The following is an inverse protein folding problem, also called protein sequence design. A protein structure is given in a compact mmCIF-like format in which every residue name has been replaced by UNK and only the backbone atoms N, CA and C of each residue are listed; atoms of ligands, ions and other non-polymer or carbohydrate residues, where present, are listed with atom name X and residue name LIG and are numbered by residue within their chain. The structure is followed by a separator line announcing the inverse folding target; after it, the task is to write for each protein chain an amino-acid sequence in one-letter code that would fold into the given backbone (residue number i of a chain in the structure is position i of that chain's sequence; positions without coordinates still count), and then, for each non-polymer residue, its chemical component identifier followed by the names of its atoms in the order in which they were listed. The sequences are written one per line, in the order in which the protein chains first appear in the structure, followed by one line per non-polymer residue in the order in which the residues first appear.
data_IF_280539303797
#
_entry.id   IF_280539303797
#
_cell.length_a   1.000
_cell.length_b   1.000
_cell.length_c   1.000
_cell.angle_alpha   90.00
_cell.angle_beta   90.00
_cell.angle_gamma   90.00
#
_symmetry.space_group_name_H-M   'P 1'
#
loop_
_entity.id
_entity.type
_entity.pdbx_description
1 polymer ?
#
# COMPACT_ATOMS: atom_id res chain seq x y z
N UNK A 1 -11.76 -11.11 4.11
CA UNK A 1 -11.17 -10.29 5.39
C UNK A 1 -10.50 -9.56 5.17
N UNK A 2 -10.77 -8.04 6.03
CA UNK A 2 -8.72 -7.30 5.70
C UNK A 2 -8.47 -7.58 7.24
N UNK A 3 -6.95 -7.58 6.83
CA UNK A 3 -6.17 -7.74 7.73
C UNK A 3 -5.67 -6.26 8.33
N UNK A 4 -6.18 -5.50 8.14
CA UNK A 4 -5.57 -3.82 8.68
C UNK A 4 -6.44 -3.18 9.38
N UNK A 5 -6.35 -2.25 10.23
CA UNK A 5 -7.25 -0.97 10.57
C UNK A 5 -7.25 0.13 9.67
N UNK A 6 -6.40 0.37 8.44
CA UNK A 6 -6.43 1.13 7.71
C UNK A 6 -8.04 1.58 7.07
N UNK A 7 -8.82 2.55 7.19
CA UNK A 7 -9.52 2.86 6.82
C UNK A 7 -9.66 3.26 5.16
N UNK A 8 -9.05 3.71 4.74
CA UNK A 8 -8.35 3.83 3.59
C UNK A 8 -8.53 2.41 2.63
N UNK A 9 -7.69 1.28 3.05
CA UNK A 9 -7.70 0.25 2.03
C UNK A 9 -9.32 -0.61 2.42
N UNK A 10 -9.95 -0.01 3.50
CA UNK A 10 -11.38 -0.65 3.71
C UNK A 10 -12.24 0.11 2.58
N UNK A 11 -12.29 1.40 2.46
CA UNK A 11 -12.94 2.09 1.10
C UNK A 11 -12.60 1.52 -0.35
N UNK A 12 -10.94 1.44 -0.47
CA UNK A 12 -10.59 0.63 -1.68
C UNK A 12 -11.48 -0.25 -2.10
N UNK A 13 -11.49 -1.42 -1.30
CA UNK A 13 -11.86 -2.67 -1.44
C UNK A 13 -13.85 -2.33 -1.72
N UNK A 14 -14.17 -1.93 -0.78
CA UNK A 14 -15.40 -1.54 -0.84
C UNK A 14 -16.04 -0.79 -2.12
N UNK A 15 -15.22 0.44 -2.46
CA UNK A 15 -15.54 0.84 -3.80
C UNK A 15 -15.31 -0.68 -4.94
N UNK A 16 -14.09 -1.06 -4.72
CA UNK A 16 -14.13 -1.91 -5.78
C UNK A 16 -15.08 -3.29 -5.90
N UNK A 17 -16.22 -3.05 -5.12
CA UNK A 17 -17.10 -4.42 -5.32
C UNK A 17 -17.00 -5.39 -3.66
N UNK A 18 -15.86 -5.29 -3.27
CA UNK A 18 -15.44 -6.27 -2.27
C UNK A 18 -16.00 -6.70 -1.42
N UNK A 19 -17.05 -7.37 -0.82
CA UNK A 19 -17.60 -6.99 0.75
C UNK A 19 -16.48 -8.03 1.59
N UNK A 20 -16.44 -7.47 2.50
CA UNK A 20 -15.27 -7.42 3.48
C UNK A 20 -15.55 -7.16 4.60
N UNK A 21 -14.98 -8.29 6.03
CA UNK A 21 -14.83 -8.01 7.08
C UNK A 21 -13.58 -7.06 7.87
N UNK A 22 -13.40 -5.90 8.70
CA UNK A 22 -12.24 -5.68 8.63
C UNK A 22 -11.90 -6.18 10.33
N UNK A 23 -10.86 -6.76 10.26
CA UNK A 23 -9.76 -7.54 11.94
C UNK A 23 -8.88 -7.16 11.65
N UNK A 24 -8.35 -6.26 12.21
CA UNK A 24 -6.69 -5.89 12.57
C UNK A 24 -5.90 -6.57 12.63
N UNK A 25 -4.83 -6.87 12.46
CA UNK A 25 -3.80 -8.23 13.07
C UNK A 25 -2.87 -7.21 13.99
N UNK A 26 -3.04 -7.91 15.29
CA UNK A 26 -2.15 -7.54 16.64
C UNK A 26 -1.07 -8.39 16.51
N UNK A 27 0.05 -7.71 15.98
CA UNK A 27 1.54 -8.43 15.75
C UNK A 27 2.23 -7.28 15.91
N UNK A 28 3.44 -7.18 16.13
CA UNK A 28 4.66 -6.15 16.44
C UNK A 28 5.02 -6.21 14.97
N UNK A 29 5.04 -5.54 14.33
CA UNK A 29 5.36 -4.96 13.24
C UNK A 29 6.54 -4.55 12.48
N UNK A 30 6.90 -3.65 13.84
CA UNK A 30 8.80 -3.48 13.91
C UNK A 30 9.70 -4.36 13.65
N UNK A 31 9.03 -5.31 14.24
CA UNK A 31 9.66 -6.33 15.03
C UNK A 31 9.98 -7.66 13.60
N UNK A 32 8.66 -7.87 12.70
CA UNK A 32 8.34 -8.56 11.85
C UNK A 32 9.14 -7.75 11.07
N UNK A 33 9.29 -6.62 10.59
CA UNK A 33 9.59 -5.87 9.30
C UNK A 33 11.18 -5.80 9.44
N UNK A 34 12.19 -6.14 10.58
CA UNK A 34 13.14 -5.93 11.00
C UNK A 34 13.77 -7.04 11.01
N UNK A 35 13.18 -8.12 10.66
CA UNK A 35 13.69 -9.58 10.84
C UNK A 35 13.97 -9.96 9.10
N UNK A 36 12.76 -9.31 8.48
CA UNK A 36 12.80 -9.53 6.95
C UNK A 36 13.70 -8.69 6.35
N UNK A 37 14.90 -7.61 6.73
CA UNK A 37 15.62 -6.62 6.40
C UNK A 37 16.81 -7.23 5.83
N UNK A 38 17.15 -8.66 4.96
CA UNK A 38 17.82 -9.47 4.85
C UNK A 38 18.26 -8.80 3.29
N UNK A 39 17.17 -8.33 3.06
CA UNK A 39 17.08 -7.69 1.24
C UNK A 39 16.99 -6.40 0.90
N UNK A 40 15.78 -7.04 -0.39
CA UNK A 40 15.10 -5.64 -0.96
C UNK A 40 14.02 -5.14 0.32
N UNK A 41 13.68 -3.79 0.49
CA UNK A 41 12.68 -3.12 1.01
C UNK A 41 11.22 -4.00 0.43
N UNK A 42 11.20 -4.00 -0.91
CA UNK A 42 10.07 -4.55 -1.82
C UNK A 42 9.71 -6.60 -0.30
N UNK A 43 10.51 -6.68 -0.29
CA UNK A 43 10.61 -8.24 -0.26
C UNK A 43 10.41 -8.06 1.43
N UNK A 44 10.50 -6.96 2.30
CA UNK A 44 10.08 -7.04 3.78
C UNK A 44 8.78 -6.38 4.09
N UNK A 45 8.26 -5.55 3.03
CA UNK A 45 6.50 -5.12 3.27
C UNK A 45 5.52 -6.52 2.61
N UNK A 46 6.12 -7.12 2.07
CA UNK A 46 5.63 -8.15 1.23
C UNK A 46 5.44 -9.56 2.82
N UNK A 47 6.75 -9.51 3.84
CA UNK A 47 6.66 -10.22 4.56
C UNK A 47 6.00 -10.01 5.57
N UNK A 48 6.15 -8.51 5.83
CA UNK A 48 5.22 -8.05 6.66
C UNK A 48 3.00 -7.87 6.43
N UNK A 49 3.32 -7.75 5.15
CA UNK A 49 1.51 -7.90 4.72
C UNK A 49 1.53 -9.42 4.72
N UNK A 50 2.10 -10.73 4.67
CA UNK A 50 1.89 -11.68 4.61
C UNK A 50 1.37 -11.93 6.29
N UNK A 51 2.52 -11.59 6.91
CA UNK A 51 2.11 -11.69 8.61
C UNK A 51 1.33 -11.30 9.24
N UNK A 52 0.45 -10.31 8.82
CA UNK A 52 -0.60 -9.74 8.51
C UNK A 52 -1.73 -10.90 9.00
N UNK A 53 -2.03 -10.98 7.30
CA UNK A 53 -2.62 -11.76 6.76
C UNK A 53 -2.74 -13.37 7.63
N UNK A 54 -1.58 -13.88 7.97
CA UNK A 54 -1.51 -15.54 8.26
C UNK A 54 -2.34 -15.11 9.92
N UNK A 55 -1.52 -13.79 10.75
CA UNK A 55 -2.12 -13.90 11.86
C UNK A 55 -4.00 -13.96 12.01
N UNK A 56 -4.39 -13.41 10.98
CA UNK A 56 -6.16 -13.39 10.84
C UNK A 56 -6.64 -14.76 10.42
N UNK A 57 -5.42 -15.34 9.31
CA UNK A 57 -6.15 -16.87 8.68
C UNK A 57 -6.20 -18.30 9.68
N UNK A 58 -5.15 -17.93 10.90
CA UNK A 58 -4.96 -18.70 12.33
C UNK A 58 -6.45 -19.20 12.62
N UNK A 59 -7.18 -17.71 13.20
CA UNK A 59 -7.83 -17.31 13.87
C UNK A 59 -9.36 -17.78 13.55
N UNK A 60 -9.57 -17.54 11.81
CA UNK A 60 -10.26 -17.91 11.02
C UNK A 60 -10.52 -18.65 9.88
N UNK A 61 -10.26 -19.72 9.75
CA UNK A 61 -9.97 -21.05 9.07
C UNK A 61 -11.00 -20.85 8.13
N UNK A 62 -10.62 -21.70 6.75
CA UNK A 62 -11.22 -21.17 5.79
C UNK A 62 -12.17 -20.00 5.15
N UNK A 63 -11.35 -19.03 5.33
CA UNK A 63 -11.78 -17.07 5.09
C UNK A 63 -10.48 -17.02 4.08
N UNK A 64 -11.01 -16.03 3.25
CA UNK A 64 -9.71 -15.10 2.36
C UNK A 64 -9.47 -14.40 3.38
N UNK A 65 -8.36 -14.42 3.24
CA UNK A 65 -7.48 -12.73 4.09
C UNK A 65 -6.49 -11.86 3.33
N UNK A 66 -6.58 -10.92 3.39
CA UNK A 66 -6.10 -10.12 2.68
C UNK A 66 -5.20 -9.00 3.64
N UNK A 67 -4.25 -9.20 3.65
CA UNK A 67 -2.95 -8.49 4.00
C UNK A 67 -2.30 -7.33 3.42
N UNK A 68 -2.01 -6.01 3.74
CA UNK A 68 -1.30 -4.79 3.25
C UNK A 68 -0.65 -4.33 4.44
N UNK A 69 0.54 -3.41 3.83
CA UNK A 69 1.84 -3.03 4.48
C UNK A 69 1.68 -2.02 3.31
N UNK A 70 2.48 -0.85 4.13
CA UNK A 70 3.19 0.60 3.13
C UNK A 70 3.78 1.35 3.84
N UNK A 71 5.21 1.48 2.99
CA UNK A 71 5.89 2.52 3.59
C UNK A 71 6.54 3.30 2.62
N UNK A 72 7.08 4.39 2.41
CA UNK A 72 7.64 5.56 1.88
C UNK A 72 8.94 5.92 2.33
N UNK A 73 9.94 5.54 1.24
CA UNK A 73 11.09 5.18 1.19
C UNK A 73 11.35 6.56 0.68
N UNK A 74 12.79 7.52 1.14
CA UNK A 74 13.84 7.93 0.49
C UNK A 74 15.07 8.25 1.08
N UNK A 75 15.75 8.16 -0.16
CA UNK A 75 17.03 8.14 0.01
C UNK A 75 17.26 6.50 0.41
N UNK A 76 16.58 5.65 0.29
CA UNK A 76 16.82 3.90 0.34
C UNK A 76 16.82 3.81 2.18
N UNK A 77 15.94 4.74 2.81
CA UNK A 77 15.97 5.24 4.30
C UNK A 77 14.31 5.07 4.03
N UNK A 78 13.62 4.00 5.41
CA UNK A 78 11.89 3.89 5.46
C UNK A 78 11.73 5.25 6.50
N UNK A 79 10.75 5.59 5.95
CA UNK A 79 9.95 6.82 6.73
C UNK A 79 8.66 6.39 7.17
N UNK A 80 8.26 5.96 8.48
CA UNK A 80 7.69 5.40 9.69
C UNK A 80 6.62 6.49 9.35
N UNK A 81 5.65 6.15 10.22
CA UNK A 81 4.49 7.13 10.85
C UNK A 81 4.93 7.90 12.00
N UNK A 82 4.78 9.49 11.85
CA UNK A 82 5.19 10.37 12.72
C UNK A 82 5.00 9.63 14.09
N UNK A 83 5.95 10.12 15.29
CA UNK A 83 5.08 9.55 16.84
C UNK A 83 5.29 11.65 17.46
N UNK A 84 5.76 11.77 16.30
CA UNK A 84 5.18 13.50 17.05
C UNK A 84 5.47 14.91 16.47
N UNK A 85 4.80 16.36 16.54
CA UNK A 85 4.98 16.86 16.13
C UNK A 85 6.07 17.54 15.24
N UNK A 86 7.05 16.94 16.00
CA UNK A 86 8.42 17.65 15.46
C UNK A 86 8.69 16.44 14.50
N UNK A 87 8.51 15.34 14.60
CA UNK A 87 8.93 14.34 13.50
C UNK A 87 8.40 14.53 12.17
N UNK A 88 6.77 15.01 12.11
CA UNK A 88 6.30 14.85 11.40
C UNK A 88 6.74 16.45 10.30
N UNK A 89 7.10 17.00 10.95
CA UNK A 89 7.30 18.48 10.43
C UNK A 89 9.19 18.17 9.81
N UNK A 90 9.71 17.43 10.37
CA UNK A 90 11.21 16.61 9.79
C UNK A 90 10.82 15.73 8.73
N UNK A 91 10.08 14.96 8.78
CA UNK A 91 9.61 13.94 7.55
C UNK A 91 9.68 14.59 6.35
N UNK A 92 8.26 16.13 6.38
CA UNK A 92 8.08 16.43 5.60
C UNK A 92 8.66 17.44 4.65
N UNK A 93 9.57 17.59 5.49
CA UNK A 93 10.89 18.78 5.39
C UNK A 93 11.92 18.02 4.24
N UNK A 94 12.37 17.01 4.77
CA UNK A 94 12.65 15.83 3.96
C UNK A 94 12.40 15.68 2.57
N UNK A 95 10.99 15.32 2.58
CA UNK A 95 10.68 15.12 1.20
C UNK A 95 10.04 16.14 0.45
N UNK A 96 10.47 17.78 0.89
CA UNK A 96 10.04 18.98 0.30
C UNK A 96 10.54 18.89 -1.14
N UNK A 97 10.10 19.21 -2.13
CA UNK A 97 10.67 19.66 -3.47
C UNK A 97 11.22 18.04 -3.94
N UNK A 98 11.12 17.37 -3.29
CA UNK A 98 12.44 16.00 -3.85
C UNK A 98 11.03 14.67 -3.86
N UNK A 99 11.54 13.55 -5.00
CA UNK A 99 11.19 12.69 -5.22
C UNK A 99 11.74 11.43 -4.24
N UNK A 100 10.60 10.76 -3.84
CA UNK A 100 10.81 9.29 -3.22
C UNK A 100 9.72 8.36 -3.37
N UNK A 101 10.28 7.38 -2.59
CA UNK A 101 9.29 5.87 -3.04
C UNK A 101 8.17 4.96 -2.37
N UNK A 102 7.08 5.16 -2.48
CA UNK A 102 5.92 4.76 -2.12
C UNK A 102 5.94 2.71 -2.14
N UNK A 103 6.51 2.09 -1.33
CA UNK A 103 5.83 0.98 -1.96
C UNK A 103 4.52 -0.12 -0.55
N UNK A 104 3.88 -0.71 -1.42
CA UNK A 104 2.72 -1.52 -1.09
C UNK A 104 2.93 -2.59 -1.07
N UNK A 105 3.57 -4.11 0.14
CA UNK A 105 3.16 -5.28 -0.12
C UNK A 105 1.70 -5.17 0.00
N UNK A 106 1.50 -6.52 -0.80
CA UNK A 106 0.04 -6.82 -0.66
C UNK A 106 0.14 -8.71 -0.20
N UNK A 107 -0.51 -9.30 0.42
CA UNK A 107 -1.04 -10.77 1.10
C UNK A 107 -2.32 -11.48 0.80
N UNK A 108 -2.48 -12.50 0.38
CA UNK A 108 -3.26 -13.41 0.06
C UNK A 108 -3.18 -14.54 1.10
N UNK A 109 -4.22 -15.00 1.97
CA UNK A 109 -4.52 -16.12 2.75
C UNK A 109 -5.63 -16.81 2.31
N UNK A 110 -5.57 -17.72 1.74
CA UNK A 110 -6.91 -18.22 0.70
C UNK A 110 -7.34 -19.16 1.64
N UNK A 111 -8.95 -19.61 1.33
CA UNK A 111 -9.36 -20.57 2.55
C UNK A 111 -8.95 -22.21 2.41
N UNK A 112 -8.04 -22.23 1.19
CA UNK A 112 -7.02 -23.72 1.69
C UNK A 112 -5.89 -23.51 2.88
N UNK A 113 -5.64 -21.88 3.00
CA UNK A 113 -4.04 -22.12 3.51
C UNK A 113 -2.58 -21.35 2.66
N UNK A 114 -3.07 -21.65 1.23
CA UNK A 114 -2.19 -21.05 0.53
C UNK A 114 -2.31 -20.03 0.58
N UNK A 115 -0.85 -19.24 -0.07
CA UNK A 115 -0.27 -17.97 0.37
C UNK A 115 0.31 -17.09 -1.12
N UNK A 116 -0.36 -15.87 -1.11
CA UNK A 116 0.58 -15.26 -2.59
C UNK A 116 0.82 -13.81 -2.14
N UNK A 117 1.66 -13.02 -2.58
CA UNK A 117 2.35 -12.03 -2.25
C UNK A 117 2.57 -11.30 -3.46
N UNK A 118 2.93 -10.32 -3.24
CA UNK A 118 3.23 -9.16 -4.67
C UNK A 118 3.45 -7.79 -3.96
N UNK A 119 3.97 -6.87 -4.33
CA UNK A 119 4.51 -5.78 -4.14
C UNK A 119 3.74 -4.58 -5.53
N UNK A 120 3.66 -3.32 -5.23
CA UNK A 120 3.83 -2.48 -6.17
C UNK A 120 4.35 -1.06 -5.67
N UNK A 121 5.40 -0.57 -6.42
CA UNK A 121 6.44 0.77 -6.07
C UNK A 121 5.55 1.73 -6.84
N UNK A 122 5.55 3.29 -6.44
CA UNK A 122 5.29 4.30 -7.28
C UNK A 122 6.13 5.21 -7.03
N UNK A 123 6.94 5.70 -7.63
CA UNK A 123 7.55 7.43 -7.34
C UNK A 123 6.88 8.38 -7.31
N UNK A 124 6.92 9.29 -6.13
CA UNK A 124 5.91 10.61 -6.03
C UNK A 124 7.17 11.42 -5.85
N UNK A 125 6.51 12.63 -6.48
CA UNK A 125 7.46 13.68 -6.39
C UNK A 125 6.51 14.65 -5.62
N UNK A 126 7.00 15.24 -4.58
CA UNK A 126 6.56 16.49 -4.17
C UNK A 126 6.49 17.71 -5.01
N UNK A 127 5.60 18.65 -4.96
CA UNK A 127 5.88 20.12 -4.69
C UNK A 127 6.85 20.87 -3.76
N UNK A 128 7.24 22.09 -3.87
CA UNK A 128 7.77 22.65 -2.74
C UNK A 128 7.18 23.42 -1.87
N UNK A 129 7.13 23.12 -0.47
CA UNK A 129 6.06 23.14 0.64
C UNK A 129 6.65 24.43 1.14
N UNK A 130 5.96 25.20 1.97
CA UNK A 130 6.61 26.21 2.80
C UNK A 130 6.25 26.11 3.87
N UNK A 131 7.08 26.66 5.03
CA UNK A 131 6.79 26.14 6.53
C UNK A 131 5.57 26.86 7.07
N UNK A 132 4.83 27.42 7.01
CA UNK A 132 3.52 27.65 7.00
C UNK A 132 2.47 26.41 7.07
N UNK A 133 2.25 26.34 5.48
CA UNK A 133 1.70 24.91 4.69
C UNK A 133 2.11 23.53 6.07
N UNK A 134 3.31 23.24 5.89
CA UNK A 134 3.48 22.00 6.72
C UNK A 134 3.36 22.62 8.16
N UNK A 135 3.50 23.89 9.02
CA UNK A 135 2.89 23.89 10.31
C UNK A 135 1.53 23.57 10.43
N UNK A 136 0.69 24.59 9.48
CA UNK A 136 -0.58 24.06 9.64
C UNK A 136 -1.51 22.39 9.33
N UNK A 137 -0.64 21.66 8.38
CA UNK A 137 -0.90 20.54 7.92
C UNK A 137 -0.81 19.97 9.05
N UNK A 138 0.65 19.77 10.02
CA UNK A 138 0.72 18.81 10.88
C UNK A 138 -0.03 19.43 12.18
N UNK A 139 -0.14 20.22 12.28
CA UNK A 139 -1.85 20.79 13.44
C UNK A 139 -2.47 20.30 13.03
N UNK A 140 -3.07 19.78 12.14
CA UNK A 140 -4.18 18.99 11.65
C UNK A 140 -4.34 17.50 12.49
N UNK A 141 -3.57 16.85 12.73
CA UNK A 141 -3.02 15.67 13.29
C UNK A 141 -3.79 14.69 11.94
N UNK A 142 -3.65 14.86 10.87
CA UNK A 142 -3.56 14.61 9.18
C UNK A 142 -2.91 13.36 9.65
N UNK A 143 -1.25 13.95 9.65
CA UNK A 143 -0.24 13.22 9.15
C UNK A 143 0.17 11.80 10.33
N UNK A 144 -0.53 11.55 11.43
CA UNK A 144 0.15 10.92 12.97
C UNK A 144 -0.24 8.87 12.28
N UNK A 145 -1.28 8.92 11.06
CA UNK A 145 -1.81 7.72 10.76
C UNK A 145 -1.27 7.29 9.43
N UNK A 146 -0.04 7.93 8.63
CA UNK A 146 0.35 7.71 7.83
C UNK A 146 1.83 7.65 7.58
N UNK A 147 2.30 6.57 6.99
CA UNK A 147 3.77 6.63 6.67
C UNK A 147 3.97 7.82 5.89
N UNK A 148 5.49 8.85 5.94
CA UNK A 148 6.45 9.98 5.75
C UNK A 148 5.37 10.67 6.45
N UNK A 149 4.38 10.77 6.70
CA UNK A 149 3.06 11.89 7.83
C UNK A 149 2.74 12.69 6.46
N UNK A 150 2.15 11.93 5.43
CA UNK A 150 1.75 12.84 4.44
C UNK A 150 0.10 11.80 3.74
N UNK A 151 -0.75 11.93 3.30
CA UNK A 151 -1.65 11.51 2.73
C UNK A 151 -1.51 12.57 1.48
N UNK A 152 -1.92 11.34 -0.29
CA UNK A 152 -2.00 11.95 -1.47
C UNK A 152 -3.64 12.59 -1.85
N UNK A 153 -4.44 12.06 -0.94
CA UNK A 153 -5.74 12.32 -1.17
C UNK A 153 -6.07 13.59 -0.18
N UNK A 154 -5.45 14.22 0.90
CA UNK A 154 -5.28 15.14 1.56
C UNK A 154 -5.21 16.55 0.96
N UNK A 155 -6.46 16.88 0.09
CA UNK A 155 -6.78 18.09 -0.73
C UNK A 155 -6.35 19.54 -0.34
N UNK A 156 -6.43 19.77 1.13
CA UNK A 156 -5.75 21.12 1.11
C UNK A 156 -4.47 21.51 1.45
N UNK A 157 -3.58 19.98 1.89
CA UNK A 157 -2.08 20.23 1.75
C UNK A 157 -1.91 20.17 0.25
N UNK A 158 -2.57 19.11 -0.44
CA UNK A 158 -2.16 19.02 -1.66
C UNK A 158 -0.55 18.28 -2.22
N UNK A 159 0.43 18.06 -1.16
CA UNK A 159 2.13 18.40 -1.31
C UNK A 159 2.22 17.24 -2.61
N UNK A 160 1.60 16.36 -3.21
CA UNK A 160 2.23 15.43 -4.37
C UNK A 160 1.99 16.50 -5.89
N UNK A 161 3.22 16.79 -6.75
CA UNK A 161 3.11 17.39 -7.56
C UNK A 161 3.02 16.34 -8.59
N UNK A 162 3.57 15.16 -8.85
CA UNK A 162 3.49 13.96 -10.18
C UNK A 162 3.28 12.76 -9.24
N UNK A 163 3.14 11.71 -9.66
CA UNK A 163 3.17 10.28 -9.50
C UNK A 163 3.48 8.97 -10.78
N UNK A 164 4.27 8.23 -10.80
CA UNK A 164 3.87 7.53 -11.48
C UNK A 164 3.44 6.19 -11.11
N UNK A 165 3.15 5.25 -11.99
CA UNK A 165 2.63 4.55 -11.82
C UNK A 165 0.99 4.40 -11.29
N UNK A 166 0.81 3.88 -9.98
CA UNK A 166 -0.20 3.39 -9.29
C UNK A 166 -0.70 4.42 -7.90
N UNK A 167 -1.75 5.37 -8.40
CA UNK A 167 -2.23 6.31 -7.16
C UNK A 167 -2.81 5.55 -6.29
N UNK A 168 -3.63 4.41 -6.16
CA UNK A 168 -3.81 3.47 -5.26
C UNK A 168 -3.30 2.87 -4.19
N UNK A 169 -2.02 2.86 -5.34
CA UNK A 169 -0.48 2.25 -4.22
C UNK A 169 0.13 3.15 -3.29
N UNK A 170 0.13 4.81 -3.69
CA UNK A 170 0.33 5.73 -2.32
C UNK A 170 -1.07 5.90 -1.53
N UNK A 171 -2.32 5.29 -1.94
CA UNK A 171 -3.12 5.45 -1.00
C UNK A 171 -2.84 4.05 0.21
N UNK A 172 -2.05 3.12 -0.13
CA UNK A 172 -2.44 2.04 0.65
C UNK A 172 -2.64 1.11 -0.15
N UNK A 173 -3.11 0.26 -1.19
CA UNK A 173 -3.46 -0.81 -1.36
C UNK A 173 -3.63 -0.89 -3.04
N UNK A 174 -2.51 -1.17 -3.78
CA UNK A 174 -2.79 -1.04 -5.69
C UNK A 174 -3.69 -2.54 -6.01
N UNK A 175 -4.44 -1.87 -5.99
CA UNK A 175 -5.72 -2.54 -6.86
C UNK A 175 -5.33 -3.42 -7.54
N UNK A 176 -4.57 -2.67 -8.57
CA UNK A 176 -3.73 -4.02 -9.75
C UNK A 176 -2.97 -4.92 -9.35
N UNK A 177 -2.80 -5.26 -8.29
CA UNK A 177 -1.80 -6.02 -7.76
C UNK A 177 -3.31 -7.21 -7.09
N UNK A 178 -3.72 -6.25 -5.86
CA UNK A 178 -4.42 -6.59 -5.42
C UNK A 178 -5.49 -7.76 -5.72
N UNK A 179 -6.18 -7.40 -7.09
CA UNK A 179 -6.65 -8.02 -7.65
C UNK A 179 -6.36 -9.04 -8.57
N UNK A 180 -4.99 -9.40 -8.99
CA UNK A 180 -4.30 -10.43 -9.51
C UNK A 180 -4.43 -11.34 -8.33
N UNK A 181 -3.46 -10.52 -7.21
CA UNK A 181 -3.85 -12.33 -6.05
C UNK A 181 -5.33 -12.50 -5.69
N UNK A 182 -5.86 -12.09 -6.11
CA UNK A 182 -7.78 -12.27 -5.27
C UNK A 182 -7.93 -13.75 -6.70
N UNK A 183 -7.67 -12.86 -8.12
CA UNK A 183 -8.19 -14.26 -8.98
C UNK A 183 -7.07 -15.34 -8.60
N UNK A 184 -5.32 -15.19 -8.53
CA UNK A 184 -4.54 -16.31 -8.41
C UNK A 184 -5.12 -17.20 -7.61
N UNK A 185 -5.14 -16.57 -6.08
CA UNK A 185 -5.79 -17.08 -4.79
C UNK A 185 -7.21 -18.19 -5.56
N UNK A 186 -7.76 -18.01 -6.55
CA UNK A 186 -9.24 -18.35 -6.27
C UNK A 186 -10.54 -18.28 -6.14
N UNK A 187 -10.72 -16.48 -6.14
CA UNK A 187 -11.46 -15.44 -5.23
C UNK A 187 -12.23 -15.30 -6.47
N UNK A 188 -13.31 -15.48 -6.97
CA UNK A 188 -14.26 -14.91 -7.89
C UNK A 188 -14.46 -13.52 -7.68
N UNK A 189 -13.56 -12.11 -8.58
CA UNK A 189 -14.12 -10.95 -8.39
C UNK A 189 -14.41 -10.55 -9.22
N UNK A 190 -15.84 -10.43 -9.26
CA UNK A 190 -16.95 -9.57 -10.37
C UNK A 190 -17.06 -8.39 -10.38
N UNK A 191 -16.34 -7.47 -9.55
CA UNK A 191 -16.10 -6.10 -9.98
C UNK A 191 -15.29 -5.63 -10.93
N UNK A 192 -16.24 -4.92 -12.30
CA UNK A 192 -15.02 -3.96 -12.94
C UNK A 192 -14.19 -2.90 -12.16
N UNK A 193 -13.30 -2.93 -11.95
CA UNK A 193 -12.30 -2.16 -11.19
C UNK A 193 -11.46 -1.28 -12.52
N UNK A 194 -11.08 -0.48 -12.51
CA UNK A 194 -9.84 0.37 -13.01
C UNK A 194 -9.34 1.25 -12.75
N UNK A 195 -7.63 0.82 -12.07
CA UNK A 195 -6.84 1.82 -12.24
C UNK A 195 -6.54 2.78 -12.47
N UNK A 196 -6.94 4.18 -12.13
CA UNK A 196 -6.92 5.32 -13.31
C UNK A 196 -5.21 5.43 -12.74
N UNK A 197 -4.55 5.87 -13.88
CA UNK A 197 -2.71 5.74 -13.79
C UNK A 197 -2.60 4.76 -14.29
N UNK A 198 -2.25 3.64 -14.30
CA UNK A 198 -2.11 2.95 -15.09
C UNK A 198 -2.23 2.81 -16.37
N UNK A 199 -1.41 3.19 -17.25
CA UNK A 199 -1.24 2.60 -19.22
C UNK A 199 -1.14 1.10 -18.92
N UNK A 200 -2.37 0.49 -19.41
CA UNK A 200 -2.80 -0.28 -19.41
C UNK A 200 -1.79 -1.87 -20.53
N UNK A 201 -0.76 -2.17 -20.33
CA UNK A 201 -0.28 -2.63 -21.39
C UNK A 201 -1.95 -3.27 -22.46
N UNK A 202 -1.72 -2.65 -23.52
CA UNK A 202 -2.73 -3.43 -24.54
C UNK A 202 -2.33 -4.42 -25.00
N UNK A 203 -3.40 -5.55 -24.84
CA UNK A 203 -3.53 -7.35 -25.15
C UNK A 203 -1.91 -7.65 -25.52
N UNK A 204 -1.63 -8.87 -24.49
CA UNK A 204 -1.38 -9.83 -25.01
C UNK A 204 -1.85 -10.29 -26.46
N UNK A 205 -1.43 -9.89 -27.57
CA UNK A 205 -1.43 -10.88 -28.96
C UNK A 205 -0.86 -11.95 -28.78
N UNK A 206 -1.71 -13.06 -28.36
CA UNK A 206 -1.43 -14.00 -29.11
C UNK A 206 -0.84 -14.77 -30.87
N UNK A 207 0.43 -14.19 -30.54
CA UNK A 207 0.71 -15.08 -31.64
C UNK A 207 0.73 -16.31 -32.24
N UNK A 208 -0.22 -16.49 -32.51
CA UNK A 208 -0.60 -18.07 -32.98
C UNK A 208 0.74 -18.52 -34.31
N UNK A 209 1.66 -18.89 -33.68
CA UNK A 209 3.03 -19.77 -34.53
C UNK A 209 2.62 -20.76 -35.84
N UNK A 210 2.20 -19.30 -36.35
CA UNK A 210 1.53 -20.33 -38.18
C UNK A 210 3.11 -20.95 -39.01
N UNK A 211 3.06 -22.79 -38.65
CA UNK A 211 3.75 -23.60 -39.45
C UNK A 211 3.27 -23.69 -40.62
N UNK A 212 4.46 -23.29 -41.74
CA UNK A 212 4.24 -23.74 -42.89
C UNK A 212 5.71 -24.13 -42.91
#
# INVERSE_FOLDING_TARGET
MLASGSPRRAQILGEAGVSLEIVPADIVEDTVFAAALDGELSSAVQVLALAKAKYIAEKRASEYVLGADTIVVLDGEVLGKPGSYDEAVFMLRRLNDRSHEVITGVAIVNSAGETHTKHMSTAVKFRRLYEDEIAEYVSSESPFDKAGGYGIQDESFAPVASYDECYLNVVGLPMCVTRQLLVCSGYEFSGAFSCAGHNTPSSIEHRESGLQ
#
